data_IF_802694195739
#
_entry.id   IF_802694195739
#
_cell.length_a   1.000
_cell.length_b   1.000
_cell.length_c   1.000
_cell.angle_alpha   90.00
_cell.angle_beta   90.00
_cell.angle_gamma   90.00
#
_symmetry.space_group_name_H-M   'P 1'
#
loop_
_entity.id
_entity.type
_entity.pdbx_description
1 polymer ?
#
# COMPACT_ATOMS: atom_id res chain seq x y z
N UNK A 1 -8.19 -19.78 -2.68
CA UNK A 1 -7.95 -18.85 -0.89
C UNK A 1 -6.43 -18.76 -0.65
N UNK A 2 -5.59 -19.60 -1.21
CA UNK A 2 -3.99 -19.38 -0.94
C UNK A 2 -3.42 -18.08 -2.02
N UNK A 3 -4.07 -18.15 -3.23
CA UNK A 3 -3.82 -17.62 -4.55
C UNK A 3 -4.19 -16.33 -4.35
N UNK A 4 -5.41 -16.08 -3.85
CA UNK A 4 -6.35 -14.83 -3.46
C UNK A 4 -5.44 -14.04 -2.96
N UNK A 5 -5.09 -14.20 -1.78
CA UNK A 5 -4.07 -13.74 -0.51
C UNK A 5 -2.88 -13.46 -0.76
N UNK A 6 -2.11 -14.61 -1.73
CA UNK A 6 -0.66 -14.36 -2.34
C UNK A 6 -0.65 -13.13 -3.62
N UNK A 7 -1.77 -13.13 -4.33
CA UNK A 7 -1.98 -12.49 -5.92
C UNK A 7 -2.09 -10.89 -5.29
N UNK A 8 -3.06 -10.66 -4.31
CA UNK A 8 -3.18 -9.23 -3.43
C UNK A 8 -1.88 -7.90 -3.25
N UNK A 9 -0.85 -8.83 -2.61
CA UNK A 9 0.22 -8.22 -2.08
C UNK A 9 1.17 -7.80 -3.64
N UNK A 10 1.32 -8.51 -4.59
CA UNK A 10 1.99 -7.83 -5.16
C UNK A 10 1.08 -6.93 -6.78
N UNK A 11 -0.48 -6.77 -6.83
CA UNK A 11 -0.87 -6.15 -7.31
C UNK A 11 -0.97 -4.92 -6.39
N UNK A 12 -1.00 -4.75 -5.22
CA UNK A 12 -1.69 -3.62 -4.58
C UNK A 12 -0.34 -2.70 -4.72
N UNK A 13 0.88 -3.46 -4.17
CA UNK A 13 2.13 -2.53 -3.37
C UNK A 13 2.78 -1.82 -4.67
N UNK A 14 2.77 -2.36 -5.92
CA UNK A 14 3.18 -1.45 -6.99
C UNK A 14 2.56 0.33 -6.97
N UNK A 15 1.00 0.12 -7.34
CA UNK A 15 0.40 1.38 -7.27
C UNK A 15 0.79 2.24 -6.36
N UNK A 16 1.40 1.97 -4.99
CA UNK A 16 1.85 3.13 -4.50
C UNK A 16 3.38 3.52 -4.36
N UNK A 17 4.10 3.09 -5.03
CA UNK A 17 5.89 3.38 -5.29
C UNK A 17 5.72 3.84 -6.36
N UNK A 18 6.88 5.08 -6.68
CA UNK A 18 7.33 5.43 -8.25
C UNK A 18 7.73 3.82 -8.75
N UNK A 19 8.03 4.11 -10.24
CA UNK A 19 8.26 2.92 -10.78
C UNK A 19 9.56 2.45 -10.76
N UNK A 20 10.22 3.33 -10.55
CA UNK A 20 11.75 3.59 -10.60
C UNK A 20 12.20 2.70 -9.27
N UNK A 21 12.05 2.71 -7.97
CA UNK A 21 11.90 2.43 -6.53
C UNK A 21 11.23 1.52 -5.92
N UNK A 22 9.89 0.97 -6.78
CA UNK A 22 9.08 -0.02 -6.42
C UNK A 22 9.66 -1.28 -5.47
N UNK A 23 10.39 -2.01 -6.14
CA UNK A 23 11.05 -2.94 -5.66
C UNK A 23 12.11 -2.55 -4.87
N UNK A 24 13.06 -2.13 -4.53
CA UNK A 24 13.91 -1.41 -3.80
C UNK A 24 13.36 -1.22 -2.36
N UNK A 25 12.18 -0.18 -2.25
CA UNK A 25 11.59 -0.11 -0.93
C UNK A 25 10.39 -1.25 -0.53
N UNK A 26 9.89 -1.82 -1.21
CA UNK A 26 9.10 -2.72 -1.27
C UNK A 26 10.21 -3.90 0.00
N UNK A 27 11.39 -4.03 -0.54
CA UNK A 27 12.21 -5.20 -0.14
C UNK A 27 13.44 -4.74 1.22
N UNK A 28 13.09 -3.45 1.30
CA UNK A 28 14.08 -2.91 2.10
C UNK A 28 13.15 -2.58 3.42
N UNK A 29 11.95 -1.69 3.18
CA UNK A 29 10.77 -2.05 4.23
C UNK A 29 10.35 -3.42 4.68
N UNK A 30 10.41 -4.55 3.79
CA UNK A 30 9.85 -5.99 4.12
C UNK A 30 10.78 -6.42 5.24
N UNK A 31 12.47 -6.53 4.63
CA UNK A 31 13.46 -6.73 5.17
C UNK A 31 13.60 -6.23 6.65
N UNK A 32 13.58 -5.11 6.76
CA UNK A 32 13.53 -4.34 7.77
C UNK A 32 12.66 -5.00 9.01
N UNK A 33 11.45 -4.72 8.61
CA UNK A 33 10.48 -5.67 9.34
C UNK A 33 10.61 -6.60 9.68
N UNK A 34 10.90 -7.24 8.84
CA UNK A 34 10.73 -8.82 9.01
C UNK A 34 12.00 -9.56 10.34
N UNK A 35 13.00 -8.42 9.47
CA UNK A 35 14.95 -8.76 10.77
C UNK A 35 14.62 -8.58 11.87
N UNK A 36 13.36 -7.47 12.52
CA UNK A 36 13.31 -7.33 13.65
C UNK A 36 12.12 -7.99 14.31
N UNK A 37 11.01 -8.14 13.68
CA UNK A 37 9.96 -8.92 14.55
C UNK A 37 10.03 -10.66 14.16
N UNK A 38 10.72 -10.98 13.20
CA UNK A 38 10.85 -12.03 13.06
C UNK A 38 11.41 -13.59 14.25
N UNK A 39 12.19 -12.59 15.00
CA UNK A 39 13.02 -13.24 16.20
C UNK A 39 12.35 -12.80 17.56
N UNK A 40 11.82 -11.57 17.35
CA UNK A 40 11.23 -10.83 18.52
C UNK A 40 9.99 -10.85 19.21
N UNK A 41 9.08 -11.22 17.98
CA UNK A 41 7.79 -11.72 18.09
C UNK A 41 7.93 -12.78 18.81
N UNK A 42 8.06 -14.23 18.68
CA UNK A 42 8.09 -15.41 19.39
C UNK A 42 8.77 -15.30 21.21
N UNK A 43 10.13 -14.82 20.61
CA UNK A 43 10.47 -14.12 22.42
C UNK A 43 9.51 -13.59 23.20
N UNK A 44 9.22 -12.22 23.03
CA UNK A 44 7.98 -11.49 23.45
C UNK A 44 6.47 -12.44 24.05
N UNK A 45 6.11 -13.52 22.48
CA UNK A 45 5.06 -14.24 22.83
C UNK A 45 5.46 -15.52 23.76
N UNK A 46 6.40 -15.72 23.56
CA UNK A 46 7.06 -17.00 24.74
C UNK A 46 7.46 -17.12 26.18
N UNK A 47 7.92 -15.34 26.05
CA UNK A 47 8.18 -14.61 27.83
C UNK A 47 6.81 -14.11 28.34
N UNK A 48 5.70 -14.09 27.42
CA UNK A 48 4.18 -13.92 28.01
C UNK A 48 3.68 -14.86 28.96
N UNK A 49 3.62 -16.02 27.61
CA UNK A 49 3.02 -17.46 27.81
C UNK A 49 4.12 -17.56 29.62
N UNK A 50 5.45 -17.40 29.68
CA UNK A 50 5.89 -18.18 30.59
C UNK A 50 5.17 -17.16 31.77
N UNK A 51 5.24 -16.16 32.00
CA UNK A 51 4.62 -15.12 32.80
C UNK A 51 2.96 -15.04 33.16
N UNK A 52 2.56 -15.31 32.15
CA UNK A 52 0.55 -15.58 32.60
C UNK A 52 0.43 -17.33 32.39
N UNK A 53 1.19 -18.11 32.14
CA UNK A 53 0.96 -18.94 32.47
C UNK A 53 0.00 -19.99 31.43
N UNK A 54 -0.40 -18.83 30.55
CA UNK A 54 -1.92 -18.74 29.87
C UNK A 54 -1.05 -18.95 28.02
N UNK A 55 -1.56 -20.06 27.33
CA UNK A 55 -1.21 -20.38 26.25
C UNK A 55 -2.25 -19.51 25.28
N UNK A 56 -3.34 -19.25 25.61
CA UNK A 56 -4.00 -18.14 24.62
C UNK A 56 -3.27 -16.71 24.47
N UNK A 57 -2.09 -16.16 25.37
CA UNK A 57 -1.44 -14.98 25.48
C UNK A 57 -1.34 -14.91 23.29
N UNK A 58 -0.54 -15.25 23.16
CA UNK A 58 -0.08 -15.13 21.57
C UNK A 58 -1.27 -14.44 21.09
N UNK A 59 -2.33 -15.12 20.91
CA UNK A 59 -3.56 -14.66 20.22
C UNK A 59 -4.04 -12.95 20.46
N UNK A 60 -3.88 -13.08 22.36
CA UNK A 60 -4.33 -11.54 22.41
C UNK A 60 -3.27 -10.54 21.88
N UNK A 61 -1.99 -10.83 22.01
CA UNK A 61 -0.91 -10.32 20.97
C UNK A 61 -0.86 -9.91 19.59
N UNK A 62 -1.73 -11.09 18.50
CA UNK A 62 -1.57 -10.82 17.50
C UNK A 62 -3.10 -10.35 17.25
N UNK A 63 -4.30 -10.15 18.25
CA UNK A 63 -5.20 -9.18 17.98
C UNK A 63 -4.85 -7.91 18.57
N UNK A 64 -3.88 -7.16 18.85
CA UNK A 64 -3.18 -6.18 19.63
C UNK A 64 -2.80 -5.52 17.85
N UNK A 65 -1.79 -6.78 17.49
CA UNK A 65 -1.10 -6.23 16.24
C UNK A 65 -1.92 -5.97 15.14
N UNK A 66 -3.21 -6.93 15.38
CA UNK A 66 -4.08 -6.37 14.14
C UNK A 66 -4.81 -5.27 14.03
N UNK A 67 -5.08 -4.74 14.57
CA UNK A 67 -5.56 -3.49 15.33
C UNK A 67 -4.57 -2.26 14.26
N UNK A 68 -3.36 -2.13 14.52
CA UNK A 68 -2.41 -1.56 13.68
C UNK A 68 -2.05 -2.02 12.62
N UNK A 69 -2.71 -3.55 12.22
CA UNK A 69 -2.46 -3.44 10.78
C UNK A 69 -4.11 -2.83 10.26
N UNK A 70 -4.81 -2.86 10.54
CA UNK A 70 -6.12 -1.90 10.15
C UNK A 70 -5.94 -0.39 10.30
N UNK A 71 -5.19 0.11 11.20
CA UNK A 71 -4.74 1.60 11.15
C UNK A 71 -4.20 1.80 10.04
N UNK A 72 -2.70 0.88 9.62
CA UNK A 72 -2.45 1.27 8.24
C UNK A 72 -2.61 0.57 7.38
N UNK A 73 -3.72 0.45 6.73
CA UNK A 73 -4.74 -0.01 6.23
C UNK A 73 -5.31 1.18 5.54
N UNK A 74 -5.86 1.76 6.88
CA UNK A 74 -6.85 3.35 6.59
C UNK A 74 -5.94 4.34 6.02
N UNK A 75 -4.62 4.39 6.80
CA UNK A 75 -3.40 5.21 6.08
C UNK A 75 -3.27 5.15 4.88
N UNK A 76 -3.44 3.97 4.64
CA UNK A 76 -2.99 3.68 2.92
C UNK A 76 -4.16 4.66 1.93
N UNK A 77 -3.08 5.31 1.08
CA UNK A 77 -3.71 6.31 0.60
C UNK A 77 -4.33 5.30 -0.66
N UNK A 78 -5.71 5.23 -1.33
CA UNK A 78 -6.45 4.31 -2.61
C UNK A 78 -5.70 5.32 -3.63
N UNK A 79 -4.91 3.84 -4.27
CA UNK A 79 -4.39 4.43 -5.76
C UNK A 79 -4.76 3.73 -6.55
N UNK A 80 -5.89 2.26 -6.63
CA UNK A 80 -6.66 1.91 -8.04
C UNK A 80 -7.10 2.40 -8.81
N UNK A 81 -7.43 3.91 -9.01
CA UNK A 81 -8.03 4.99 -10.26
C UNK A 81 -6.91 5.14 -10.78
N UNK A 82 -5.94 5.81 -10.20
CA UNK A 82 -4.90 7.00 -10.43
C UNK A 82 -3.40 6.36 -11.45
N UNK A 83 -3.41 6.37 -12.97
CA UNK A 83 -2.83 6.26 -13.96
C UNK A 83 -1.25 6.03 -12.91
N UNK A 84 -0.36 4.87 -13.05
CA UNK A 84 0.84 4.75 -11.77
C UNK A 84 1.67 6.38 -12.30
N UNK A 85 2.41 6.38 -11.52
CA UNK A 85 3.30 7.80 -11.50
C UNK A 85 4.70 6.83 -11.98
N UNK A 86 4.94 7.56 -13.64
CA UNK A 86 5.89 6.97 -14.63
C UNK A 86 5.68 5.78 -15.20
N UNK A 87 4.58 5.38 -15.44
CA UNK A 87 4.61 4.12 -16.63
C UNK A 87 4.03 5.04 -17.97
N UNK A 88 4.68 4.48 -19.30
CA UNK A 88 3.98 4.88 -20.37
C UNK A 88 2.40 4.32 -20.42
N UNK A 89 1.73 4.85 -21.30
CA UNK A 89 0.43 4.64 -21.23
C UNK A 89 0.70 2.73 -22.18
N UNK A 90 0.09 2.10 -21.76
CA UNK A 90 -0.46 0.15 -21.05
C UNK A 90 -0.97 0.58 -22.45
N UNK A 91 -1.16 0.97 -23.93
CA UNK A 91 -2.05 0.60 -24.59
C UNK A 91 -1.22 -0.17 -25.72
N UNK A 92 -1.93 -0.73 -26.89
CA UNK A 92 -1.53 -1.58 -27.58
C UNK A 92 -1.33 -0.88 -28.71
N UNK A 93 -1.95 0.51 -29.13
CA UNK A 93 -1.96 0.77 -30.34
C UNK A 93 -1.34 2.59 -30.01
N UNK A 94 -0.68 3.14 -30.85
CA UNK A 94 -0.35 4.94 -30.57
C UNK A 94 -1.21 5.59 -30.63
N UNK A 95 -2.68 5.53 -31.25
CA UNK A 95 -3.59 5.97 -31.31
C UNK A 95 -4.39 5.74 -30.20
N UNK A 96 -4.83 4.97 -28.96
CA UNK A 96 -5.09 5.01 -27.90
C UNK A 96 -4.31 5.58 -27.04
N UNK A 97 -2.94 5.41 -27.06
CA UNK A 97 -2.33 6.39 -26.42
C UNK A 97 -2.59 7.76 -26.65
N UNK A 98 -2.71 8.26 -27.68
CA UNK A 98 -2.83 9.86 -27.89
C UNK A 98 -4.06 9.85 -27.37
N UNK A 99 -5.27 8.84 -27.58
CA UNK A 99 -6.47 9.37 -26.90
C UNK A 99 -6.46 9.04 -24.58
N UNK A 100 -5.21 8.50 -24.57
CA UNK A 100 -5.68 8.39 -22.88
C UNK A 100 -4.53 9.84 -22.67
N UNK A 101 -3.61 9.93 -23.21
CA UNK A 101 -3.60 11.38 -22.96
C UNK A 101 -3.96 12.78 -22.89
N UNK A 102 -5.37 12.70 -24.38
CA UNK A 102 -5.98 13.65 -24.31
C UNK A 102 -6.81 13.63 -23.49
N UNK A 103 -7.24 12.56 -22.83
CA UNK A 103 -8.29 12.24 -21.60
C UNK A 103 -7.83 12.69 -20.19
N UNK A 104 -6.70 12.38 -19.93
CA UNK A 104 -5.78 13.19 -18.55
C UNK A 104 -5.49 14.29 -18.51
N UNK A 105 -5.37 14.65 -19.75
CA UNK A 105 -4.94 16.06 -20.55
C UNK A 105 -6.19 16.99 -19.58
N UNK A 106 -7.10 17.15 -20.36
CA UNK A 106 -8.61 17.24 -19.93
C UNK A 106 -8.96 17.23 -18.48
N UNK A 107 -8.43 16.25 -17.52
CA UNK A 107 -8.94 15.63 -16.01
C UNK A 107 -8.37 16.51 -16.08
N UNK A 108 -6.53 16.52 -15.69
CA UNK A 108 -5.71 17.42 -15.01
C UNK A 108 -6.36 19.20 -14.84
N UNK A 109 -6.42 19.26 -16.52
CA UNK A 109 -6.90 20.76 -16.99
C UNK A 109 -8.31 21.30 -16.07
N UNK A 110 -8.90 20.78 -15.85
CA UNK A 110 -10.82 20.53 -15.21
C UNK A 110 -9.89 20.27 -13.23
N UNK A 111 -9.32 19.29 -12.85
CA UNK A 111 -9.30 19.56 -11.54
C UNK A 111 -8.23 20.56 -11.39
N UNK A 112 -7.46 21.36 -11.69
CA UNK A 112 -6.50 22.68 -11.71
C UNK A 112 -7.53 23.92 -11.60
N UNK A 113 -8.45 23.81 -12.29
CA UNK A 113 -9.36 24.64 -12.67
C UNK A 113 -10.21 24.72 -11.23
N UNK A 114 -10.74 23.33 -10.72
CA UNK A 114 -11.55 23.11 -10.07
C UNK A 114 -10.97 23.53 -8.34
N UNK A 115 -9.83 23.31 -8.37
CA UNK A 115 -8.87 23.77 -7.03
C UNK A 115 -8.61 25.38 -6.93
N UNK A 116 -8.68 26.35 -8.25
CA UNK A 116 -8.36 27.57 -8.68
C UNK A 116 -9.78 27.74 -8.21
N UNK A 117 -11.18 27.34 -8.39
CA UNK A 117 -12.40 27.91 -7.98
C UNK A 117 -12.66 27.43 -6.50
N UNK A 118 -12.20 27.06 -5.86
CA UNK A 118 -12.64 26.81 -4.35
C UNK A 118 -11.47 27.13 -3.97
N UNK A 119 -10.03 27.45 -4.29
CA UNK A 119 -9.48 28.52 -3.38
C UNK A 119 -9.83 29.96 -3.72
N UNK A 120 -10.51 30.67 -4.51
CA UNK A 120 -10.69 31.78 -4.62
C UNK A 120 -12.51 32.03 -4.04
N UNK A 121 -12.72 31.38 -3.39
CA UNK A 121 -13.93 31.10 -2.77
C UNK A 121 -13.81 30.82 -0.90
N UNK A 122 -12.36 30.67 -0.87
CA UNK A 122 -12.17 30.62 0.57
C UNK A 122 -11.34 31.88 1.16
#
# INVERSE_FOLDING_TARGET
>A
LLSTFTGVMPSSLPALFPTKIRYGALAIGFNVSVSLFGGTTPLVAAWLVDRTGNLMMPAYYLMGASLIGIVSVIALRETARKPLLGSGPCVATRAEALAVLRQASKSVNVKKAYLAVVKERA
#
